data_IF_734219931871
#
_entry.id   IF_734219931871
#
_cell.length_a   1.000
_cell.length_b   1.000
_cell.length_c   1.000
_cell.angle_alpha   90.00
_cell.angle_beta   90.00
_cell.angle_gamma   90.00
#
_symmetry.space_group_name_H-M   'P 1'
#
loop_
_entity.id
_entity.type
_entity.pdbx_description
1 polymer ?
#
# COMPACT_ATOMS: atom_id res chain seq x y z
N UNK A 1 21.38 -4.55 4.20
CA UNK A 1 20.96 -6.02 5.33
C UNK A 1 19.31 -5.53 5.75
N UNK A 2 18.56 -6.75 5.68
CA UNK A 2 17.50 -6.91 5.75
C UNK A 2 17.61 -7.12 7.11
N UNK A 3 16.55 -6.16 8.23
CA UNK A 3 16.22 -6.26 9.63
C UNK A 3 14.35 -6.87 9.40
N UNK A 4 14.24 -8.00 10.07
CA UNK A 4 12.91 -8.03 10.30
C UNK A 4 12.63 -7.68 11.77
N UNK A 5 11.38 -7.49 11.66
CA UNK A 5 10.34 -6.58 12.64
C UNK A 5 9.53 -7.87 12.42
N UNK A 6 9.40 -8.70 13.90
CA UNK A 6 8.03 -9.63 14.11
C UNK A 6 6.70 -8.87 14.16
N UNK A 7 5.84 -8.70 13.14
CA UNK A 7 4.45 -8.53 13.37
C UNK A 7 3.81 -9.66 13.63
N UNK A 8 2.86 -9.69 14.78
CA UNK A 8 2.40 -11.23 15.19
C UNK A 8 1.49 -11.13 14.09
N UNK A 9 0.82 -12.73 13.91
CA UNK A 9 -0.50 -13.39 13.40
C UNK A 9 0.28 -13.28 11.62
N UNK A 10 -1.25 -14.21 11.00
CA UNK A 10 -0.76 -14.52 9.63
C UNK A 10 -1.79 -13.49 8.87
N UNK A 11 -2.54 -12.42 9.19
CA UNK A 11 -3.54 -11.41 9.22
C UNK A 11 -3.24 -10.02 8.97
N UNK A 12 -1.99 -9.54 9.64
CA UNK A 12 -1.57 -8.51 9.55
C UNK A 12 -1.44 -7.43 8.13
N UNK A 13 -2.05 -6.52 7.80
CA UNK A 13 -2.74 -5.58 7.16
C UNK A 13 -1.31 -4.36 7.03
N UNK A 14 -1.05 -3.91 5.73
CA UNK A 14 -0.12 -3.32 5.30
C UNK A 14 0.30 -1.81 6.32
N UNK A 15 1.45 -1.74 7.49
CA UNK A 15 1.70 -0.70 7.88
C UNK A 15 1.67 0.54 7.17
N UNK A 16 1.09 1.51 8.27
CA UNK A 16 1.53 2.85 7.73
C UNK A 16 2.65 3.51 8.71
N UNK A 17 3.26 3.96 8.00
CA UNK A 17 5.00 5.02 8.88
C UNK A 17 4.19 6.32 8.92
N UNK A 18 4.29 7.21 9.97
CA UNK A 18 4.04 8.46 10.48
C UNK A 18 4.73 8.94 11.22
N UNK A 19 5.88 9.72 11.59
CA UNK A 19 6.45 10.73 12.29
C UNK A 19 7.20 9.96 13.34
N UNK A 20 7.69 8.91 12.84
CA UNK A 20 8.42 7.59 13.75
C UNK A 20 7.16 6.81 14.59
N UNK A 21 6.13 6.59 14.27
CA UNK A 21 4.97 5.92 14.39
C UNK A 21 4.77 4.47 13.22
N UNK A 22 4.44 3.65 13.25
CA UNK A 22 3.94 2.26 13.00
C UNK A 22 2.83 2.12 12.86
N UNK A 23 2.05 2.29 12.58
CA UNK A 23 0.58 1.93 12.59
C UNK A 23 0.44 0.37 11.47
N UNK A 24 -0.07 -0.63 12.39
CA UNK A 24 -0.52 -1.68 11.53
C UNK A 24 -2.36 -2.39 11.95
N UNK A 25 -2.47 -3.51 11.29
CA UNK A 25 -3.78 -4.41 11.62
C UNK A 25 -3.03 -5.56 11.64
N UNK A 26 -3.94 -6.32 13.21
CA UNK A 26 -3.49 -7.54 13.18
C UNK A 26 -4.65 -8.34 13.61
N UNK A 27 -5.71 -9.50 13.03
CA UNK A 27 -6.93 -9.96 13.50
C UNK A 27 -8.12 -9.02 13.55
N UNK A 28 -8.39 -7.98 12.78
CA UNK A 28 -9.21 -6.97 12.68
C UNK A 28 -8.66 -5.56 13.88
N UNK A 29 -7.73 -5.99 14.61
CA UNK A 29 -7.64 -4.65 15.72
C UNK A 29 -6.53 -3.79 15.11
N UNK A 30 -6.57 -2.58 15.34
CA UNK A 30 -5.56 -1.92 14.87
C UNK A 30 -4.30 -1.63 15.70
N UNK A 31 -2.80 -1.34 16.03
CA UNK A 31 -2.00 -1.35 16.30
C UNK A 31 -1.33 -0.26 15.98
N UNK A 32 -0.09 0.50 17.08
CA UNK A 32 0.89 1.23 16.95
C UNK A 32 1.76 1.36 17.66
N UNK A 33 3.10 0.99 16.96
CA UNK A 33 4.50 0.86 17.51
C UNK A 33 4.91 2.13 17.44
N UNK A 34 5.32 3.07 18.73
CA UNK A 34 6.65 4.38 18.61
C UNK A 34 7.96 3.89 19.65
N UNK A 35 8.68 3.70 19.35
CA UNK A 35 9.92 4.07 20.46
C UNK A 35 10.42 2.41 20.84
N UNK A 36 9.93 1.90 20.08
CA UNK A 36 9.77 0.32 20.55
C UNK A 36 8.79 -0.60 21.39
N UNK A 37 7.91 0.36 21.57
CA UNK A 37 6.38 0.09 22.43
C UNK A 37 5.01 0.31 21.58
N UNK A 38 4.74 -0.87 21.46
CA UNK A 38 3.76 -1.55 20.78
C UNK A 38 2.12 -1.00 21.58
N UNK A 39 1.22 -0.48 21.11
CA UNK A 39 -0.39 -0.38 21.41
C UNK A 39 -1.34 -0.80 20.77
N UNK A 40 -2.51 -1.53 20.94
CA UNK A 40 -3.36 -1.63 20.27
C UNK A 40 -4.26 -0.05 20.23
N UNK A 41 -5.04 0.10 19.48
CA UNK A 41 -5.61 1.48 19.25
C UNK A 41 -7.07 1.27 18.71
N UNK A 42 -7.54 0.05 18.56
CA UNK A 42 -9.05 0.08 18.20
C UNK A 42 -9.34 -1.23 17.40
N UNK A 43 -10.51 -1.07 17.18
CA UNK A 43 -10.98 -2.37 16.71
C UNK A 43 -11.14 -1.99 14.60
N UNK A 44 -11.31 -2.88 13.81
CA UNK A 44 -10.75 -1.91 12.42
C UNK A 44 -9.73 -1.89 11.68
N UNK A 45 -9.80 -1.57 10.60
CA UNK A 45 -9.08 -1.62 9.56
C UNK A 45 -7.83 -0.17 9.89
N UNK A 46 -7.02 -0.09 10.29
CA UNK A 46 -5.65 0.88 10.51
C UNK A 46 -5.28 1.14 9.23
N UNK A 47 -5.66 2.48 8.61
CA UNK A 47 -5.30 3.05 7.42
C UNK A 47 -4.51 3.96 7.07
N UNK A 48 -4.07 4.65 8.32
CA UNK A 48 -3.11 5.60 8.57
C UNK A 48 -3.20 6.58 10.05
N UNK A 49 -2.32 7.61 9.82
CA UNK A 49 -1.65 8.21 11.35
C UNK A 49 -2.20 9.57 10.46
N UNK A 50 -3.24 10.45 11.40
CA UNK A 50 -3.29 12.18 11.20
C UNK A 50 -2.93 12.90 12.60
N UNK A 51 -1.51 13.22 12.43
CA UNK A 51 -0.68 13.81 13.26
C UNK A 51 -0.45 12.51 14.52
N UNK A 52 -1.07 12.88 15.19
CA UNK A 52 -1.81 11.91 16.73
C UNK A 52 -2.25 11.16 16.72
N UNK A 53 -3.38 10.80 15.98
CA UNK A 53 -4.50 10.32 15.45
C UNK A 53 -4.08 9.49 14.83
N UNK A 54 -4.91 7.51 15.04
CA UNK A 54 -4.38 6.72 14.55
C UNK A 54 -6.36 7.02 13.44
N UNK A 55 -6.09 6.96 12.18
CA UNK A 55 -7.18 6.48 11.26
C UNK A 55 -7.60 5.39 10.88
N UNK A 56 -9.03 4.70 11.24
CA UNK A 56 -9.45 3.55 10.88
C UNK A 56 -10.58 3.40 10.20
N UNK A 57 -10.67 2.47 9.67
CA UNK A 57 -11.51 2.14 8.84
C UNK A 57 -12.38 0.96 9.07
N UNK A 58 -13.22 1.34 9.85
CA UNK A 58 -14.13 0.33 10.38
C UNK A 58 -15.73 -0.16 9.51
N UNK A 59 -15.64 -1.18 8.71
CA UNK A 59 -16.54 -1.43 7.74
C UNK A 59 -16.53 -0.12 6.52
N UNK A 60 -17.73 0.59 6.44
CA UNK A 60 -17.97 1.58 5.74
C UNK A 60 -17.77 2.97 6.72
N UNK A 61 -17.17 3.09 7.81
CA UNK A 61 -17.04 3.91 8.42
C UNK A 61 -15.58 4.47 9.21
N UNK A 62 -15.03 5.63 8.68
CA UNK A 62 -13.74 6.40 8.89
C UNK A 62 -13.71 6.97 10.25
N UNK A 63 -13.08 6.40 11.12
CA UNK A 63 -12.59 7.22 12.98
C UNK A 63 -11.37 7.82 12.46
N UNK A 64 -11.43 8.58 13.14
CA UNK A 64 -10.11 9.41 13.55
C UNK A 64 -10.57 10.38 14.94
N UNK A 65 -9.73 9.45 15.75
CA UNK A 65 -10.09 10.05 17.69
C UNK A 65 -11.52 9.84 17.47
N UNK A 66 -12.53 11.08 17.74
CA UNK A 66 -14.27 11.30 18.26
C UNK A 66 -14.84 11.37 16.64
N UNK A 67 -13.95 12.04 15.33
CA UNK A 67 -14.70 12.12 14.35
C UNK A 67 -15.06 10.68 13.58
N UNK A 68 -16.46 10.40 13.25
CA UNK A 68 -16.58 9.43 12.61
C UNK A 68 -16.96 10.01 10.91
N UNK A 69 -17.03 9.08 9.89
CA UNK A 69 -17.56 9.64 8.84
C UNK A 69 -17.75 8.20 8.02
N UNK A 70 -18.64 8.05 7.20
CA UNK A 70 -19.37 7.10 6.34
C UNK A 70 -18.09 6.96 4.85
N UNK A 71 -18.31 6.08 5.03
CA UNK A 71 -17.29 5.91 3.34
C UNK A 71 -17.78 4.97 2.88
N UNK A 72 -17.95 4.73 1.36
CA UNK A 72 -18.26 3.36 0.84
C UNK A 72 -16.77 2.95 0.30
N UNK A 73 -15.82 2.75 0.80
CA UNK A 73 -14.56 2.42 0.72
C UNK A 73 -14.17 0.99 0.84
N UNK A 74 -14.22 0.24 -0.14
CA UNK A 74 -13.45 -1.57 0.41
C UNK A 74 -11.72 -1.44 1.03
N UNK A 75 -10.60 -0.36 0.68
CA UNK A 75 -9.83 0.22 1.56
C UNK A 75 -9.80 1.53 1.36
N UNK A 76 -8.53 1.66 2.13
CA UNK A 76 -8.33 3.12 2.55
C UNK A 76 -6.88 3.51 3.09
N UNK A 77 -6.14 4.17 2.32
CA UNK A 77 -4.53 4.80 2.86
C UNK A 77 -4.63 6.03 3.58
N UNK A 78 -4.14 6.61 4.25
CA UNK A 78 -4.08 7.84 4.91
C UNK A 78 -2.54 8.39 5.20
N UNK A 79 -2.11 9.14 4.28
CA UNK A 79 -0.77 10.07 4.18
C UNK A 79 -0.50 11.09 4.08
N UNK A 80 -0.11 12.24 5.09
CA UNK A 80 -0.11 13.91 4.52
C UNK A 80 -1.25 14.53 4.68
N UNK A 81 -2.12 14.25 5.32
CA UNK A 81 -3.26 15.17 5.56
C UNK A 81 -4.20 14.73 4.26
N UNK A 82 -3.74 12.95 3.28
CA UNK A 82 -4.70 13.38 2.47
C UNK A 82 -5.29 11.61 2.56
N UNK A 83 -6.46 11.42 2.27
CA UNK A 83 -7.03 10.10 1.96
C UNK A 83 -7.25 9.55 0.55
N UNK A 84 -6.52 8.30 0.72
CA UNK A 84 -6.95 7.49 -0.48
C UNK A 84 -7.54 6.41 -0.22
N UNK A 85 -8.90 6.37 -1.48
CA UNK A 85 -9.71 5.12 -1.01
C UNK A 85 -10.42 4.37 -2.63
N UNK A 86 -10.72 3.15 -2.34
CA UNK A 86 -11.16 2.33 -3.56
C UNK A 86 -12.72 2.31 -3.33
N UNK A 87 -13.76 2.32 -4.08
CA UNK A 87 -14.98 2.09 -3.88
C UNK A 87 -15.44 0.93 -4.96
N UNK A 88 -16.04 -0.08 -4.96
CA UNK A 88 -16.69 -0.68 -6.31
C UNK A 88 -18.20 0.12 -6.38
N UNK A 89 -18.00 0.54 -8.19
CA UNK A 89 -18.87 1.04 -8.94
C UNK A 89 -20.14 0.04 -9.10
N UNK A 90 -21.65 0.13 -9.08
CA UNK A 90 -22.50 -0.34 -9.70
C UNK A 90 -22.43 -1.50 -10.86
N UNK A 91 -21.71 -0.91 -11.98
CA UNK A 91 -21.44 -1.39 -13.11
C UNK A 91 -19.99 -2.37 -13.21
N UNK A 92 -19.33 -2.59 -12.68
CA UNK A 92 -18.40 -3.56 -11.66
C UNK A 92 -17.23 -2.87 -11.72
N UNK A 93 -17.09 -1.68 -12.42
CA UNK A 93 -15.86 -1.25 -11.97
C UNK A 93 -15.41 -0.48 -10.78
N UNK A 94 -14.13 0.20 -10.43
CA UNK A 94 -13.85 0.52 -9.13
C UNK A 94 -12.88 1.98 -9.34
N UNK A 95 -13.84 2.42 -8.49
CA UNK A 95 -13.49 4.16 -8.53
C UNK A 95 -12.34 4.22 -6.96
N UNK A 96 -10.75 5.07 -8.17
CA UNK A 96 -10.07 5.65 -7.23
C UNK A 96 -10.53 6.71 -6.85
N UNK A 97 -10.71 7.23 -5.48
CA UNK A 97 -10.81 8.48 -4.55
C UNK A 97 -9.63 9.19 -3.92
N UNK A 98 -9.47 10.25 -4.13
CA UNK A 98 -8.23 11.31 -3.84
C UNK A 98 -9.06 12.55 -2.74
N UNK A 99 -9.30 12.31 -1.39
CA UNK A 99 -9.93 13.38 -0.89
C UNK A 99 -11.38 13.18 -1.10
N UNK A 100 -12.02 12.22 -1.28
CA UNK A 100 -13.19 12.21 -1.80
C UNK A 100 -13.61 12.86 -3.25
N UNK A 101 -12.75 12.97 -4.08
CA UNK A 101 -12.84 13.13 -5.45
C UNK A 101 -12.12 11.33 -6.04
N UNK A 102 -13.17 10.99 -7.08
CA UNK A 102 -13.24 10.37 -8.21
C UNK A 102 -11.56 10.81 -8.96
N UNK A 103 -10.37 9.90 -8.86
CA UNK A 103 -9.49 10.73 -9.81
C UNK A 103 -9.13 9.37 -10.77
N UNK A 104 -9.75 8.36 -10.77
CA UNK A 104 -9.40 7.67 -11.59
C UNK A 104 -10.66 6.20 -11.82
N UNK A 105 -11.20 5.75 -12.70
CA UNK A 105 -12.70 4.39 -12.84
C UNK A 105 -11.64 3.54 -13.48
N UNK A 106 -11.58 2.18 -12.49
CA UNK A 106 -10.58 1.06 -13.18
C UNK A 106 -11.83 -0.05 -14.02
N UNK A 107 -11.69 0.12 -15.00
CA UNK A 107 -12.15 -1.13 -16.20
C UNK A 107 -11.52 -1.71 -16.45
N UNK A 108 -11.50 -2.85 -15.86
CA UNK A 108 -11.19 -4.51 -16.46
C UNK A 108 -11.93 -5.45 -16.45
N UNK A 109 -11.87 -6.72 -16.73
CA UNK A 109 -12.29 -8.14 -16.39
C UNK A 109 -12.09 -8.28 -14.87
N UNK A 110 -12.82 -8.86 -13.96
CA UNK A 110 -12.66 -8.78 -12.84
C UNK A 110 -11.94 -7.43 -11.68
N UNK A 111 -11.70 -6.48 -12.24
CA UNK A 111 -11.65 -5.41 -11.66
C UNK A 111 -11.43 -5.22 -10.02
N UNK A 112 -9.87 -4.82 -9.85
CA UNK A 112 -9.32 -5.09 -8.56
C UNK A 112 -8.34 -3.73 -8.81
N UNK A 113 -8.75 -2.97 -7.41
CA UNK A 113 -7.57 -1.85 -7.25
C UNK A 113 -7.27 -2.25 -5.41
N UNK A 114 -5.83 -2.23 -5.66
CA UNK A 114 -5.57 -2.04 -4.16
C UNK A 114 -4.46 -1.02 -4.10
N UNK A 115 -4.88 0.21 -2.85
CA UNK A 115 -4.58 0.98 -2.26
C UNK A 115 -2.91 0.53 -1.79
N UNK A 116 -1.93 1.67 -2.81
CA UNK A 116 -0.64 1.85 -2.31
C UNK A 116 -0.23 2.60 -1.19
N UNK A 117 0.55 4.24 -1.38
CA UNK A 117 0.83 4.92 -0.23
C UNK A 117 0.16 5.98 -1.08
N UNK A 118 0.15 7.33 0.01
CA UNK A 118 0.49 8.41 0.17
C UNK A 118 1.27 8.94 0.57
N UNK A 119 2.03 9.69 -0.02
CA UNK A 119 3.50 10.45 0.29
C UNK A 119 3.54 12.21 -0.55
N UNK A 120 3.70 12.96 0.25
CA UNK A 120 3.74 14.61 -0.09
C UNK A 120 2.58 14.52 -1.30
N UNK A 121 3.14 14.90 -2.30
CA UNK A 121 2.22 15.20 -3.47
C UNK A 121 2.03 14.11 -4.22
N UNK A 122 1.97 13.09 -4.33
CA UNK A 122 1.52 11.73 -4.61
C UNK A 122 1.11 10.56 -4.01
N UNK A 123 0.52 10.21 -5.02
CA UNK A 123 -0.76 8.99 -4.71
C UNK A 123 -0.03 7.77 -5.24
N UNK A 124 -0.46 6.49 -4.66
CA UNK A 124 0.16 4.94 -5.74
C UNK A 124 -1.01 4.11 -5.54
N UNK A 125 -0.93 2.97 -6.35
CA UNK A 125 -2.23 1.85 -6.24
C UNK A 125 -1.24 1.04 -7.40
N UNK A 126 -1.86 -0.32 -7.02
CA UNK A 126 -2.01 -1.54 -8.27
C UNK A 126 -3.52 -1.31 -8.88
N UNK A 127 -3.20 -1.67 -9.86
CA UNK A 127 -4.99 -1.71 -10.51
C UNK A 127 -4.55 -2.55 -11.64
N UNK A 128 -5.98 -3.63 -12.12
CA UNK A 128 -5.75 -4.38 -12.45
C UNK A 128 -7.30 -5.61 -12.65
N UNK A 129 -6.68 -6.67 -13.58
CA UNK A 129 -7.72 -7.50 -13.28
C UNK A 129 -7.88 -8.90 -14.12
N UNK A 130 -7.39 -10.12 -13.88
CA UNK A 130 -7.66 -11.82 -14.37
C UNK A 130 -6.10 -11.80 -14.66
N UNK A 131 -5.41 -11.31 -13.49
CA UNK A 131 -3.79 -11.68 -13.49
C UNK A 131 -3.42 -10.46 -14.30
N UNK A 132 -3.88 -9.42 -15.13
CA UNK A 132 -3.09 -8.26 -15.65
C UNK A 132 -3.09 -7.29 -14.76
N UNK A 133 -1.93 -7.00 -13.40
CA UNK A 133 -2.17 -5.71 -12.86
C UNK A 133 -0.38 -4.97 -12.97
N UNK A 134 -0.95 -3.65 -12.54
CA UNK A 134 0.37 -2.51 -13.35
C UNK A 134 -0.09 -1.50 -11.93
N UNK A 135 0.71 -0.63 -11.97
CA UNK A 135 1.00 0.24 -10.83
C UNK A 135 1.02 1.70 -11.67
N UNK A 136 -0.46 2.45 -10.69
CA UNK A 136 -0.20 3.72 -11.26
C UNK A 136 -0.07 4.80 -9.87
N UNK A 137 0.79 6.14 -11.22
CA UNK A 137 1.28 7.18 -10.16
C UNK A 137 0.20 8.45 -9.91
N UNK A 138 -0.52 8.76 -9.56
CA UNK A 138 -1.43 10.34 -9.13
C UNK A 138 -0.63 11.13 -8.69
N UNK A 139 -0.78 12.21 -9.25
CA UNK A 139 0.00 13.70 -8.92
C UNK A 139 -1.06 14.67 -8.34
N UNK A 140 -1.02 14.97 -6.97
CA UNK A 140 -2.15 15.76 -6.19
C UNK A 140 -2.39 16.71 -7.21
N UNK A 141 -1.07 17.70 -7.30
CA UNK A 141 -1.32 19.14 -7.55
C UNK A 141 -1.89 19.41 -8.93
N UNK A 142 -1.75 18.87 -9.90
CA UNK A 142 -2.30 18.32 -11.32
C UNK A 142 -2.74 17.76 -11.89
N UNK A 143 -3.15 16.92 -10.95
CA UNK A 143 -4.38 15.68 -11.83
C UNK A 143 -3.59 14.33 -12.49
N UNK A 144 -1.96 14.53 -12.89
CA UNK A 144 -1.66 13.65 -13.96
C UNK A 144 -1.80 12.26 -13.20
N UNK A 145 -1.98 11.54 -13.97
CA UNK A 145 -1.68 10.45 -13.80
C UNK A 145 -0.80 9.46 -14.66
N UNK A 146 0.46 8.49 -13.66
CA UNK A 146 1.35 8.33 -15.02
C UNK A 146 1.87 6.27 -14.41
N UNK A 147 1.61 5.41 -15.22
CA UNK A 147 1.59 4.57 -15.79
C UNK A 147 3.02 3.81 -15.58
N UNK A 148 3.32 3.31 -14.65
CA UNK A 148 4.47 2.76 -14.15
C UNK A 148 4.87 1.37 -15.38
N UNK A 149 5.91 1.76 -16.13
CA UNK A 149 6.17 0.58 -17.48
C UNK A 149 6.45 -0.52 -17.48
N UNK A 150 5.67 -1.59 -18.11
CA UNK A 150 6.04 -2.95 -18.23
C UNK A 150 5.57 -4.00 -17.33
N UNK A 151 4.19 -3.33 -16.91
CA UNK A 151 3.10 -4.49 -16.01
C UNK A 151 1.99 -5.20 -17.26
N UNK A 152 2.47 -6.20 -17.66
CA UNK A 152 1.51 -7.41 -18.21
C UNK A 152 1.18 -8.52 -17.42
N UNK A 153 0.41 -9.77 -18.09
CA UNK A 153 0.22 -10.87 -17.81
C UNK A 153 1.40 -11.41 -16.86
N UNK A 154 2.27 -11.62 -17.81
CA UNK A 154 3.05 -12.36 -17.69
C UNK A 154 4.12 -11.75 -16.61
N UNK A 155 4.15 -10.19 -16.04
CA UNK A 155 4.71 -9.37 -15.60
C UNK A 155 3.80 -8.47 -14.27
N UNK A 156 3.35 -9.38 -13.73
CA UNK A 156 1.87 -8.41 -12.81
C UNK A 156 3.11 -7.35 -12.22
N UNK A 157 2.63 -6.14 -11.39
CA UNK A 157 3.28 -5.27 -10.98
C UNK A 157 2.17 -4.88 -9.68
N UNK A 158 2.73 -4.82 -8.31
CA UNK A 158 2.16 -4.67 -7.40
C UNK A 158 2.81 -4.32 -6.21
N UNK A 159 2.00 -4.08 -4.77
CA UNK A 159 2.62 -3.39 -3.87
C UNK A 159 3.26 -2.09 -3.81
N UNK A 160 2.50 -1.37 -4.83
CA UNK A 160 3.09 0.12 -4.46
C UNK A 160 3.38 1.33 -3.47
N UNK A 161 4.51 1.67 -3.66
CA UNK A 161 4.48 2.61 -2.45
C UNK A 161 5.68 4.16 -3.45
N UNK A 162 5.65 4.50 -2.24
CA UNK A 162 5.82 6.52 -3.46
C UNK A 162 6.48 7.18 -2.39
N UNK A 163 7.95 8.06 -2.38
CA UNK A 163 8.41 8.67 -1.55
C UNK A 163 8.34 10.44 -1.86
N UNK A 164 8.70 10.93 -1.01
CA UNK A 164 8.17 12.60 -1.17
C UNK A 164 8.40 13.40 -2.65
N UNK A 165 9.54 12.67 -3.32
CA UNK A 165 10.03 12.75 -4.78
C UNK A 165 9.44 12.32 -5.78
N UNK A 166 8.26 11.26 -5.34
CA UNK A 166 7.96 10.98 -6.53
C UNK A 166 8.33 9.37 -6.98
N UNK A 167 8.99 8.99 -6.63
CA UNK A 167 9.68 7.80 -7.09
C UNK A 167 8.74 6.52 -6.41
N UNK A 168 8.51 6.25 -7.50
CA UNK A 168 7.54 4.60 -7.02
C UNK A 168 8.11 3.56 -7.14
N UNK A 169 8.08 2.86 -5.98
CA UNK A 169 8.57 1.33 -5.59
C UNK A 169 7.53 0.41 -5.90
N UNK A 170 7.73 -0.78 -6.24
CA UNK A 170 6.83 -1.40 -6.65
C UNK A 170 7.40 -3.21 -6.61
N UNK A 171 6.59 -4.42 -6.69
CA UNK A 171 7.00 -5.51 -7.30
C UNK A 171 6.70 -6.29 -8.45
N UNK A 172 7.71 -6.69 -8.78
CA UNK A 172 7.41 -7.20 -10.17
C UNK A 172 7.69 -8.69 -10.21
N UNK A 173 6.50 -9.84 -10.27
CA UNK A 173 6.98 -10.83 -10.61
C UNK A 173 6.26 -11.81 -11.50
N UNK A 174 6.48 -13.21 -11.80
CA UNK A 174 6.46 -13.65 -12.75
C UNK A 174 4.62 -14.59 -12.43
N UNK A 175 3.90 -14.92 -13.26
CA UNK A 175 2.86 -15.80 -12.74
C UNK A 175 2.67 -16.62 -11.88
N UNK A 176 2.22 -16.50 -10.60
CA UNK A 176 2.16 -16.84 -9.80
C UNK A 176 2.74 -16.21 -8.32
N UNK A 177 2.90 -16.91 -7.25
CA UNK A 177 3.34 -16.53 -6.12
C UNK A 177 4.65 -17.12 -6.16
N UNK A 178 5.87 -15.76 -5.52
CA UNK A 178 7.24 -16.03 -5.70
C UNK A 178 8.49 -16.03 -6.80
N UNK A 179 9.00 -15.32 -5.79
CA UNK A 179 10.57 -14.79 -7.03
C UNK A 179 10.27 -12.88 -7.25
N UNK A 180 10.06 -12.27 -6.70
CA UNK A 180 9.30 -11.44 -7.00
C UNK A 180 10.72 -10.51 -6.69
N UNK A 181 10.76 -9.61 -8.18
CA UNK A 181 12.27 -8.62 -8.19
C UNK A 181 11.27 -7.08 -7.46
N UNK A 182 12.24 -6.91 -6.62
CA UNK A 182 11.78 -4.85 -5.97
C UNK A 182 12.31 -3.53 -6.94
N UNK A 183 11.50 -2.63 -7.16
CA UNK A 183 11.77 -2.24 -8.69
C UNK A 183 11.72 -0.48 -7.89
N UNK A 184 12.18 0.20 -8.26
CA UNK A 184 12.28 1.34 -8.75
C UNK A 184 12.07 2.23 -9.65
N UNK A 185 11.04 2.84 -9.99
CA UNK A 185 10.88 4.28 -10.96
C UNK A 185 10.51 5.11 -10.52
N UNK A 186 11.59 6.46 -11.57
CA UNK A 186 11.53 7.24 -11.06
C UNK A 186 11.70 8.43 -12.76
N UNK A 187 11.33 9.06 -13.32
CA UNK A 187 11.79 10.01 -14.32
C UNK A 187 11.94 9.17 -15.05
N UNK A 188 11.20 8.00 -15.65
CA UNK A 188 11.11 7.48 -17.22
C UNK A 188 11.72 5.56 -16.87
N UNK A 189 13.05 5.97 -15.97
CA UNK A 189 14.23 5.40 -15.25
C UNK A 189 13.56 4.11 -14.22
N UNK A 190 13.57 2.45 -14.54
CA UNK A 190 13.31 1.69 -13.58
C UNK A 190 14.67 1.03 -13.23
N UNK A 191 14.62 0.53 -11.85
CA UNK A 191 16.10 0.58 -11.23
C UNK A 191 15.78 -0.87 -10.74
N UNK A 192 16.24 -1.90 -10.63
CA UNK A 192 16.06 -2.99 -9.80
C UNK A 192 16.93 -2.65 -8.24
N UNK A 193 15.94 -2.81 -7.12
CA UNK A 193 16.63 -2.32 -6.08
C UNK A 193 17.29 -4.28 -5.21
N UNK A 194 16.26 -5.15 -5.47
CA UNK A 194 16.39 -6.96 -4.85
C UNK A 194 15.55 -7.25 -5.20
N UNK A 195 16.24 -8.74 -5.11
CA UNK A 195 15.21 -10.12 -5.99
C UNK A 195 14.90 -10.96 -4.45
N UNK A 196 13.90 -11.29 -4.34
CA UNK A 196 13.22 -11.98 -3.16
C UNK A 196 13.46 -13.42 -3.85
N UNK A 197 13.66 -15.00 -2.92
CA UNK A 197 13.44 -16.14 -3.11
C UNK A 197 12.18 -16.71 -3.99
N UNK A 198 12.73 -17.78 -4.52
CA UNK A 198 11.53 -18.51 -5.17
C UNK A 198 10.33 -18.38 -4.45
N UNK A 199 10.37 -18.25 -3.03
CA UNK A 199 9.27 -19.22 -2.25
C UNK A 199 9.09 -17.69 -1.52
N UNK A 200 9.44 -16.72 -1.92
CA UNK A 200 8.70 -15.49 -1.65
C UNK A 200 8.24 -14.63 -2.14
N UNK A 201 7.29 -13.74 -1.66
CA UNK A 201 6.74 -12.72 -2.31
C UNK A 201 6.49 -11.59 -1.17
N UNK A 202 4.89 -10.36 -2.13
CA UNK A 202 4.84 -9.61 -0.54
C UNK A 202 3.94 -8.87 -1.36
N UNK A 203 2.69 -8.24 -0.38
CA UNK A 203 1.85 -7.90 -1.26
C UNK A 203 1.24 -6.55 -0.90
N UNK A 204 2.21 -5.60 0.05
CA UNK A 204 2.33 -4.60 0.09
C UNK A 204 3.47 -3.90 0.71
N UNK A 205 3.45 -2.54 0.15
CA UNK A 205 4.71 -2.17 0.71
C UNK A 205 4.73 0.01 0.80
N UNK A 206 5.85 0.39 1.84
CA UNK A 206 5.61 2.11 1.95
C UNK A 206 7.28 2.52 2.03
N UNK A 207 7.33 3.74 1.73
CA UNK A 207 8.44 4.34 1.92
C UNK A 207 8.49 5.15 2.80
N UNK A 208 9.44 5.10 4.09
CA UNK A 208 9.75 5.99 4.90
C UNK A 208 10.88 6.41 5.61
N UNK A 209 11.31 7.40 5.59
CA UNK A 209 12.72 7.87 5.85
C UNK A 209 13.69 7.31 5.54
N UNK A 210 13.91 7.01 3.86
CA UNK A 210 14.59 6.63 3.29
C UNK A 210 15.18 5.06 2.84
N UNK A 211 13.72 4.36 3.75
CA UNK A 211 13.77 3.16 3.63
C UNK A 211 12.37 2.69 3.02
N UNK A 212 12.67 1.78 2.09
CA UNK A 212 11.55 0.86 1.86
C UNK A 212 11.02 -0.10 2.56
N UNK A 213 10.14 -0.29 3.18
CA UNK A 213 9.09 -1.53 4.08
C UNK A 213 7.77 -2.35 3.47
N UNK A 214 8.58 -3.94 3.80
CA UNK A 214 7.15 -4.19 2.80
C UNK A 214 7.41 -5.82 3.74
N UNK A 215 5.84 -6.07 3.26
CA UNK A 215 5.56 -7.80 3.86
C UNK A 215 5.83 -8.71 3.65
N UNK A 216 6.99 -9.28 4.14
CA UNK A 216 7.41 -10.77 3.36
C UNK A 216 6.77 -11.71 3.61
N UNK A 217 6.37 -12.30 2.40
CA UNK A 217 5.73 -13.66 3.01
C UNK A 217 6.20 -15.07 2.10
N UNK A 218 6.11 -15.80 2.33
CA UNK A 218 6.28 -17.07 1.53
C UNK A 218 5.44 -17.90 1.10
N UNK A 219 5.04 -18.21 0.09
CA UNK A 219 4.39 -18.70 -0.77
C UNK A 219 3.01 -20.16 -0.51
N UNK A 220 3.65 -20.34 1.11
CA UNK A 220 3.20 -20.97 1.92
C UNK A 220 1.81 -20.57 2.70
N UNK A 221 1.58 -18.96 2.58
CA UNK A 221 1.27 -18.41 3.24
C UNK A 221 1.44 -18.37 5.15
N UNK A 222 2.16 -19.38 5.52
CA UNK A 222 2.77 -19.36 6.84
C UNK A 222 3.83 -18.59 7.46
N UNK A 223 4.61 -17.89 6.99
CA UNK A 223 5.53 -16.75 7.16
C UNK A 223 5.01 -15.34 6.83
N UNK A 224 4.92 -14.17 7.30
CA UNK A 224 4.58 -13.21 7.24
C UNK A 224 5.15 -12.12 8.30
N UNK A 225 6.37 -11.51 7.51
CA UNK A 225 7.57 -10.53 8.76
C UNK A 225 7.85 -9.36 7.83
N UNK A 226 7.32 -7.97 8.66
CA UNK A 226 8.07 -6.44 7.69
C UNK A 226 9.94 -6.65 7.85
N UNK A 227 9.56 -6.21 6.42
CA UNK A 227 11.36 -6.57 5.99
C UNK A 227 11.53 -4.58 6.03
N UNK A 228 12.43 -4.30 6.50
CA UNK A 228 13.55 -2.95 6.22
C UNK A 228 14.18 -3.42 4.84
N UNK A 229 13.92 -2.53 4.02
CA UNK A 229 15.17 -2.25 2.98
C UNK A 229 15.65 -0.51 2.70
N UNK A 230 16.94 -0.52 3.39
CA UNK A 230 17.18 1.01 3.14
C UNK A 230 17.65 1.12 1.73
N UNK A 231 17.24 2.49 1.41
CA UNK A 231 17.39 2.97 0.38
C UNK A 231 18.73 3.74 0.17
N UNK A 232 19.70 3.74 -0.73
CA UNK A 232 20.86 5.30 -1.03
C UNK A 232 20.23 5.94 -2.25
#
# INVERSE_FOLDING_TARGET
MIVPLHLGGDHAAAPVVVAGAVAWTEDGAAFVARAGQTRRVGAGKAIGIDGRNVVLLRGRELVDGSRSRRVNATDARWGDGHLLTTHPDPDGRVSVVVDGRTVEHVRTDQAKVYPGQINARYAVWTAGGAGHFYVERYRLGDGRIDRVPGGDYAHPQYGAAVDAGGAVYYARSGFGCGGATLYRWRHGRVTRLASLARSQDYSASWYAGGSLYFDLGDCSGRTQHLVRLPLA
#
